data_IF_996537012612
#
_entry.id   IF_996537012612
#
_cell.length_a   1.000
_cell.length_b   1.000
_cell.length_c   1.000
_cell.angle_alpha   90.00
_cell.angle_beta   90.00
_cell.angle_gamma   90.00
#
_symmetry.space_group_name_H-M   'P 1'
#
loop_
_entity.id
_entity.type
_entity.pdbx_description
1 polymer ?
#
# COMPACT_ATOMS: atom_id res chain seq x y z
N UNK A 1 -0.83 -15.92 -15.24
CA UNK A 1 -0.85 -14.11 -14.97
C UNK A 1 -2.06 -14.31 -14.10
N UNK A 2 -2.01 -13.95 -12.88
CA UNK A 2 -3.08 -13.46 -12.04
C UNK A 2 -4.00 -12.23 -11.80
N UNK A 3 -4.74 -11.74 -12.36
CA UNK A 3 -5.58 -10.16 -12.58
C UNK A 3 -6.73 -10.56 -11.83
N UNK A 4 -6.92 -9.97 -10.64
CA UNK A 4 -8.34 -9.91 -10.06
C UNK A 4 -9.16 -9.01 -9.79
N UNK A 5 -8.65 -7.98 -10.64
CA UNK A 5 -9.44 -6.40 -10.41
C UNK A 5 -9.09 -5.64 -11.79
N UNK A 6 -10.23 -4.93 -12.33
CA UNK A 6 -10.00 -3.69 -13.16
C UNK A 6 -8.71 -3.20 -12.48
N UNK A 7 -9.04 -2.53 -11.39
CA UNK A 7 -8.02 -1.25 -10.87
C UNK A 7 -6.87 -1.75 -9.48
N UNK A 8 -7.00 -1.59 -8.55
CA UNK A 8 -6.13 -2.09 -7.46
C UNK A 8 -7.07 -3.27 -6.87
N UNK A 9 -6.92 -4.02 -6.14
CA UNK A 9 -7.12 -4.72 -5.40
C UNK A 9 -8.21 -4.18 -3.83
N UNK A 10 -9.37 -4.74 -3.08
CA UNK A 10 -9.65 -4.16 -2.57
C UNK A 10 -9.26 -4.03 -1.19
N UNK A 11 -8.82 -3.38 -0.36
CA UNK A 11 -8.33 -2.97 1.02
C UNK A 11 -8.90 -4.27 1.65
N UNK A 12 -7.98 -4.93 2.75
CA UNK A 12 -7.75 -5.99 3.27
C UNK A 12 -9.04 -6.15 4.33
N UNK A 13 -9.55 -4.92 5.43
CA UNK A 13 -11.06 -5.15 5.79
C UNK A 13 -12.11 -4.88 5.04
N UNK A 14 -11.76 -4.62 3.50
CA UNK A 14 -13.32 -4.95 2.82
C UNK A 14 -12.87 -5.96 2.21
N UNK A 15 -11.94 -6.57 1.67
CA UNK A 15 -11.62 -8.03 1.10
C UNK A 15 -12.84 -9.15 0.94
N UNK A 16 -13.35 -9.42 0.23
CA UNK A 16 -14.33 -10.88 -0.03
C UNK A 16 -12.78 -12.18 -0.22
N UNK A 17 -12.80 -13.17 0.16
CA UNK A 17 -11.94 -13.69 0.43
C UNK A 17 -12.65 -14.70 -0.51
N UNK A 18 -13.39 -15.18 -1.06
CA UNK A 18 -14.03 -15.86 -1.91
C UNK A 18 -13.99 -15.34 -3.45
N UNK A 19 -13.64 -13.82 -3.64
CA UNK A 19 -13.10 -13.30 -4.95
C UNK A 19 -11.59 -12.73 -5.27
N UNK A 20 -11.35 -12.42 -4.01
CA UNK A 20 -9.90 -11.65 -3.96
C UNK A 20 -8.89 -12.40 -3.01
N UNK A 21 -7.62 -13.08 -3.67
CA UNK A 21 -6.69 -13.50 -3.03
C UNK A 21 -6.46 -12.17 -1.63
N UNK A 22 -5.65 -13.13 -0.52
CA UNK A 22 -5.14 -11.94 0.44
C UNK A 22 -3.47 -11.97 -0.56
N UNK A 23 -2.67 -10.85 0.37
CA UNK A 23 -1.41 -10.91 -0.35
C UNK A 23 -0.47 -11.91 0.23
N UNK A 24 -0.88 -12.48 1.48
CA UNK A 24 -0.53 -13.67 2.16
C UNK A 24 -0.52 -15.06 1.28
N UNK A 25 -1.38 -15.22 0.45
CA UNK A 25 -1.94 -15.80 -0.40
C UNK A 25 -1.58 -15.81 -1.78
N UNK A 26 -1.31 -14.83 -2.23
CA UNK A 26 -0.43 -14.55 -3.19
C UNK A 26 0.85 -15.06 -3.41
N UNK A 27 1.43 -14.24 -2.21
CA UNK A 27 2.90 -14.70 -1.78
C UNK A 27 3.19 -16.19 -1.55
N UNK A 28 2.45 -16.54 -0.76
CA UNK A 28 2.72 -18.20 -0.51
C UNK A 28 2.65 -18.96 -2.04
N UNK A 29 1.71 -18.81 -2.96
CA UNK A 29 1.32 -19.11 -4.78
C UNK A 29 2.51 -18.87 -5.28
N UNK A 30 3.13 -17.62 -5.29
CA UNK A 30 4.05 -17.51 -6.25
C UNK A 30 5.58 -17.83 -5.82
N UNK A 31 5.36 -17.81 -4.21
CA UNK A 31 7.04 -19.09 -3.80
C UNK A 31 6.97 -20.39 -3.84
N UNK A 32 5.82 -21.09 -4.05
CA UNK A 32 5.61 -22.28 -4.25
C UNK A 32 5.84 -22.60 -5.87
N UNK A 33 5.13 -21.43 -6.66
CA UNK A 33 5.89 -21.67 -7.70
C UNK A 33 6.43 -21.59 -8.42
N UNK A 34 7.78 -20.38 -7.99
CA UNK A 34 8.71 -19.94 -8.45
C UNK A 34 9.75 -21.19 -7.99
N UNK A 35 9.62 -21.59 -6.67
CA UNK A 35 10.24 -22.85 -6.10
C UNK A 35 10.66 -24.07 -7.10
N UNK A 36 9.16 -24.42 -7.83
CA UNK A 36 8.86 -25.72 -8.46
C UNK A 36 9.60 -25.77 -9.76
N UNK A 37 9.59 -24.34 -10.22
CA UNK A 37 9.78 -24.03 -11.66
C UNK A 37 11.82 -23.77 -11.57
N UNK A 38 12.17 -23.62 -10.49
CA UNK A 38 13.65 -23.75 -10.13
C UNK A 38 14.39 -24.55 -9.75
N UNK A 39 13.35 -26.16 -9.52
CA UNK A 39 13.78 -26.59 -8.61
C UNK A 39 15.14 -27.59 -9.18
N UNK A 40 14.94 -27.33 -10.64
CA UNK A 40 16.15 -28.34 -11.27
C UNK A 40 17.18 -27.45 -11.89
N UNK A 41 17.48 -26.26 -11.37
CA UNK A 41 18.25 -25.12 -12.30
C UNK A 41 19.10 -24.91 -10.51
N UNK A 42 20.49 -24.72 -11.27
CA UNK A 42 21.12 -24.03 -10.35
C UNK A 42 21.00 -22.78 -9.79
N UNK A 43 20.16 -21.55 -11.21
CA UNK A 43 19.54 -20.48 -10.15
C UNK A 43 18.39 -20.33 -9.12
N UNK A 44 17.91 -19.30 -8.53
CA UNK A 44 17.09 -19.10 -7.66
C UNK A 44 16.12 -18.18 -8.72
N UNK A 45 15.23 -17.53 -7.72
CA UNK A 45 14.50 -16.59 -8.20
C UNK A 45 14.36 -15.24 -7.49
N UNK A 46 14.25 -13.88 -8.21
CA UNK A 46 14.21 -13.15 -7.47
C UNK A 46 12.35 -12.56 -7.69
N UNK A 47 11.49 -12.38 -6.22
CA UNK A 47 10.39 -12.00 -6.24
C UNK A 47 10.31 -10.55 -5.28
N UNK A 48 9.67 -9.58 -5.86
CA UNK A 48 8.81 -8.25 -5.15
C UNK A 48 7.87 -9.01 -4.66
N UNK A 49 7.55 -7.91 -3.29
CA UNK A 49 5.92 -8.27 -3.20
C UNK A 49 5.53 -6.91 -2.42
N UNK A 50 4.58 -6.12 -2.18
CA UNK A 50 4.29 -5.03 -2.75
C UNK A 50 2.76 -5.04 -1.66
N UNK A 51 2.71 -4.36 -0.48
CA UNK A 51 1.94 -4.11 0.30
C UNK A 51 1.42 -2.56 0.02
N UNK A 52 0.79 -1.83 -1.53
CA UNK A 52 0.66 -0.86 -1.81
C UNK A 52 -0.24 0.02 -1.15
N UNK A 53 -1.69 -0.38 -0.64
CA UNK A 53 -2.91 -0.26 -0.44
C UNK A 53 -2.21 0.55 1.23
N UNK A 54 -1.24 0.34 1.83
CA UNK A 54 -1.09 1.11 2.96
C UNK A 54 -1.30 2.63 2.58
N UNK A 55 -0.12 2.95 1.21
CA UNK A 55 0.03 4.41 0.82
C UNK A 55 -1.23 5.33 0.28
N UNK A 56 -2.32 4.46 -0.06
CA UNK A 56 -3.63 4.38 -0.60
C UNK A 56 -4.56 5.11 0.75
N UNK A 57 -4.26 3.97 1.49
CA UNK A 57 -5.29 4.48 3.13
C UNK A 57 -4.53 5.63 3.55
N UNK A 58 -3.44 5.94 3.38
CA UNK A 58 -2.66 7.08 3.90
C UNK A 58 -3.34 8.50 3.57
N UNK A 59 -3.06 8.31 1.84
CA UNK A 59 -3.73 9.30 1.27
C UNK A 59 -5.12 9.80 1.76
N UNK A 60 -5.97 8.75 1.72
CA UNK A 60 -6.75 9.08 1.91
C UNK A 60 -7.15 9.52 3.97
N UNK A 61 -6.08 9.17 4.63
CA UNK A 61 -6.45 9.71 6.31
C UNK A 61 -7.43 8.83 6.52
N UNK A 62 -7.58 7.57 6.30
CA UNK A 62 -8.02 6.81 6.62
C UNK A 62 -7.33 4.75 7.86
N UNK A 63 -7.66 5.70 8.90
CA UNK A 63 -6.76 5.14 9.88
C UNK A 63 -7.37 3.34 9.84
N UNK A 64 -8.46 2.97 9.55
CA UNK A 64 -8.99 1.55 9.65
C UNK A 64 -7.80 1.39 8.60
N UNK A 65 -8.63 1.37 7.23
CA UNK A 65 -7.70 0.87 6.16
C UNK A 65 -6.17 0.94 6.11
N UNK A 66 -5.50 1.81 6.90
CA UNK A 66 -4.26 1.51 7.18
C UNK A 66 -3.66 0.52 8.25
N UNK A 67 -4.62 0.48 9.38
CA UNK A 67 -4.23 -0.77 9.85
C UNK A 67 -4.13 -2.06 9.42
N UNK A 68 -5.67 -2.40 8.68
CA UNK A 68 -5.09 -3.71 8.62
C UNK A 68 -4.74 -3.76 7.48
N UNK A 69 -4.12 -2.91 6.02
CA UNK A 69 -3.27 -3.17 5.15
C UNK A 69 -1.62 -3.48 5.90
N UNK A 70 -1.29 -2.43 7.38
CA UNK A 70 -0.08 -3.03 7.93
C UNK A 70 -0.68 -4.36 8.49
N UNK A 71 -1.19 -5.07 9.07
CA UNK A 71 -1.21 -6.22 9.64
C UNK A 71 -1.38 -7.09 8.92
N UNK A 72 -2.22 -7.09 7.27
CA UNK A 72 -1.44 -7.90 6.94
C UNK A 72 0.26 -7.91 6.27
N UNK A 73 0.79 -6.69 5.64
CA UNK A 73 1.78 -7.02 5.45
C UNK A 73 2.71 -7.54 6.41
N UNK A 74 2.68 -7.42 7.78
CA UNK A 74 3.54 -7.91 9.37
C UNK A 74 3.39 -9.83 8.90
N UNK A 75 1.74 -9.88 8.41
CA UNK A 75 1.48 -11.57 8.18
C UNK A 75 2.16 -12.18 7.33
N UNK A 76 2.35 -11.26 6.17
CA UNK A 76 3.59 -11.95 4.87
C UNK A 76 5.13 -11.59 5.44
N UNK A 77 5.33 -10.40 6.06
CA UNK A 77 6.78 -10.55 6.77
C UNK A 77 7.33 -11.83 7.78
N UNK A 78 5.85 -11.98 8.41
CA UNK A 78 6.10 -13.36 9.41
C UNK A 78 6.54 -14.76 8.36
N UNK A 79 5.50 -14.94 7.64
CA UNK A 79 5.57 -16.00 6.84
C UNK A 79 7.04 -16.03 5.42
N UNK A 80 7.12 -15.05 5.61
CA UNK A 80 8.73 -14.73 4.84
C UNK A 80 9.86 -14.94 5.41
N UNK A 81 10.02 -14.43 6.74
CA UNK A 81 11.21 -15.01 7.88
C UNK A 81 11.22 -16.07 8.02
N UNK A 82 9.61 -17.12 8.10
CA UNK A 82 9.88 -18.43 8.41
C UNK A 82 10.51 -19.72 7.19
N UNK A 83 9.79 -18.15 5.88
CA UNK A 83 10.68 -19.20 5.12
C UNK A 83 11.68 -18.65 4.05
N UNK A 84 12.12 -18.03 4.63
CA UNK A 84 13.84 -17.75 4.93
C UNK A 84 14.56 -18.93 5.72
N UNK A 85 14.35 -19.41 7.13
CA UNK A 85 14.68 -20.33 7.99
C UNK A 85 14.47 -21.37 7.11
N UNK A 86 14.01 -21.52 6.90
CA UNK A 86 13.74 -23.11 5.60
C UNK A 86 14.64 -22.95 4.66
N UNK A 87 14.75 -22.11 4.00
CA UNK A 87 15.62 -22.14 2.87
C UNK A 87 16.76 -21.01 3.20
N UNK A 88 18.11 -21.53 3.68
CA UNK A 88 19.48 -20.94 3.89
C UNK A 88 20.14 -19.67 3.10
N UNK A 89 19.88 -20.16 1.88
CA UNK A 89 20.45 -19.59 0.55
C UNK A 89 19.44 -18.19 0.24
N UNK A 90 18.62 -18.06 0.63
CA UNK A 90 17.41 -16.93 0.69
C UNK A 90 17.45 -15.75 1.42
N UNK A 91 17.66 -14.68 0.98
CA UNK A 91 17.55 -13.06 1.60
C UNK A 91 15.75 -12.44 1.21
N UNK A 92 16.12 -12.11 2.27
CA UNK A 92 14.44 -10.81 2.44
C UNK A 92 15.05 -9.93 2.71
N UNK A 93 14.79 -8.74 1.78
CA UNK A 93 14.76 -6.84 2.37
C UNK A 93 13.83 -6.58 2.36
N UNK A 94 12.67 -5.60 3.34
CA UNK A 94 11.54 -5.09 3.14
C UNK A 94 12.40 -3.51 3.66
N UNK A 95 11.28 -2.59 3.13
CA UNK A 95 11.41 -1.38 3.42
C UNK A 95 9.89 -0.78 2.50
N UNK A 96 9.67 0.68 2.92
CA UNK A 96 9.08 1.19 1.90
C UNK A 96 9.76 2.12 1.23
N UNK A 97 8.93 2.64 -0.15
CA UNK A 97 9.71 3.74 -1.24
C UNK A 97 9.64 5.03 -0.59
N UNK A 98 8.34 5.23 0.33
CA UNK A 98 8.28 6.48 0.96
C UNK A 98 7.59 6.50 2.23
N UNK A 99 7.05 7.36 3.16
CA UNK A 99 6.28 7.52 4.12
C UNK A 99 5.28 8.33 3.31
N UNK A 100 3.57 8.08 3.63
CA UNK A 100 2.52 8.73 3.54
C UNK A 100 1.52 9.30 4.59
N UNK A 101 0.99 10.35 4.43
CA UNK A 101 -0.01 10.97 5.20
C UNK A 101 0.42 11.56 6.51
N UNK A 102 2.06 11.55 6.95
CA UNK A 102 2.70 12.08 8.22
C UNK A 102 1.96 11.78 9.42
N UNK A 103 1.85 10.38 9.76
CA UNK A 103 1.23 10.02 10.79
C UNK A 103 1.32 9.98 11.77
N UNK A 104 0.66 10.56 13.18
CA UNK A 104 1.58 10.63 14.13
C UNK A 104 0.26 10.34 14.74
N UNK A 105 0.14 9.14 16.19
CA UNK A 105 -0.05 8.75 17.37
C UNK A 105 -0.25 9.33 18.64
N UNK A 106 -1.54 9.92 18.88
CA UNK A 106 -1.29 10.59 20.14
C UNK A 106 -1.55 12.16 19.99
N UNK A 107 -2.58 12.80 20.81
CA UNK A 107 -2.74 14.49 20.75
C UNK A 107 -3.01 14.64 22.23
N UNK A 108 -3.02 15.86 22.66
CA UNK A 108 -3.81 16.67 23.28
C UNK A 108 -4.90 16.60 22.78
N UNK A 109 -5.78 16.74 24.25
CA UNK A 109 -7.47 16.73 23.91
C UNK A 109 -7.51 17.88 24.74
N UNK A 110 -7.03 18.20 26.26
CA UNK A 110 -7.42 19.32 26.41
C UNK A 110 -6.28 19.80 27.09
N UNK A 111 -5.73 21.15 27.77
CA UNK A 111 -4.56 22.01 28.53
C UNK A 111 -4.26 20.32 29.38
N UNK A 112 -3.09 20.00 29.54
CA UNK A 112 -2.16 18.85 30.40
C UNK A 112 -3.09 17.70 30.02
N UNK A 113 -3.94 16.78 28.83
CA UNK A 113 -4.44 15.92 28.95
C UNK A 113 -3.76 15.52 27.47
N UNK A 114 -3.15 14.66 27.52
CA UNK A 114 -2.46 13.77 26.34
C UNK A 114 -3.01 12.01 26.36
N UNK A 115 -3.40 11.83 24.86
CA UNK A 115 -4.31 10.55 24.66
C UNK A 115 -4.15 9.95 23.68
N UNK A 116 -3.84 9.15 23.35
CA UNK A 116 -3.60 7.61 22.46
C UNK A 116 -5.42 6.54 22.79
N UNK A 117 -6.06 6.32 21.83
CA UNK A 117 -7.02 5.60 22.06
C UNK A 117 -7.77 4.55 20.86
N UNK A 118 -6.82 3.63 20.68
CA UNK A 118 -6.93 1.98 19.28
C UNK A 118 -8.29 1.89 19.32
N UNK A 119 -8.84 2.07 21.26
CA UNK A 119 -9.93 1.23 21.23
C UNK A 119 -11.36 1.06 19.92
N UNK A 120 -11.43 2.03 19.32
CA UNK A 120 -12.66 2.36 18.50
C UNK A 120 -12.09 1.59 16.81
N UNK A 121 -10.95 1.19 16.39
CA UNK A 121 -10.42 1.16 15.44
C UNK A 121 -10.76 -0.69 15.51
N UNK A 122 -11.31 -0.83 16.63
CA UNK A 122 -10.84 -2.74 16.65
C UNK A 122 -12.96 -3.17 16.29
N UNK A 123 -13.78 -2.23 16.75
CA UNK A 123 -15.14 -2.21 16.04
C UNK A 123 -15.28 -1.98 14.47
N UNK A 124 -14.42 -2.02 13.89
CA UNK A 124 -14.60 -0.98 11.83
C UNK A 124 -14.45 -2.09 11.02
N UNK A 125 -15.44 -2.43 10.51
CA UNK A 125 -15.44 -3.21 9.87
C UNK A 125 -15.59 -3.71 8.32
N UNK A 126 -15.02 -1.61 7.64
CA UNK A 126 -15.05 -1.57 6.41
C UNK A 126 -13.87 -0.19 6.25
N UNK A 127 -13.62 0.09 5.85
CA UNK A 127 -12.53 1.25 4.48
C UNK A 127 -13.55 2.31 4.71
N UNK A 128 -12.68 3.76 4.79
CA UNK A 128 -13.64 4.71 4.64
C UNK A 128 -13.96 5.04 2.95
N UNK A 129 -12.92 4.61 2.03
CA UNK A 129 -13.17 4.83 0.53
C UNK A 129 -14.97 3.69 0.70
N UNK A 130 -14.60 2.60 1.07
CA UNK A 130 -15.85 1.18 0.97
C UNK A 130 -17.00 1.81 1.45
N UNK A 131 -17.08 2.76 2.88
CA UNK A 131 -18.21 3.28 3.13
C UNK A 131 -18.56 4.52 2.49
N UNK A 132 -17.81 5.60 2.26
CA UNK A 132 -17.88 6.89 1.42
C UNK A 132 -18.55 6.59 -0.48
N UNK A 133 -18.16 5.26 -0.80
CA UNK A 133 -18.80 4.87 -2.24
C UNK A 133 -20.42 4.60 -1.97
N UNK A 134 -20.74 3.73 -0.53
CA UNK A 134 -21.94 3.37 -0.55
C UNK A 134 -22.96 4.87 -0.14
N UNK A 135 -22.34 5.57 0.72
CA UNK A 135 -23.27 6.86 0.71
C UNK A 135 -23.20 7.70 -0.16
N UNK A 136 -22.33 7.85 -1.23
CA UNK A 136 -22.47 8.43 -2.90
C UNK A 136 -23.65 7.71 -3.08
N UNK A 137 -23.98 6.31 -2.82
CA UNK A 137 -24.75 5.90 -4.08
C UNK A 137 -26.36 5.54 -3.43
N UNK A 138 -26.49 5.82 -1.75
CA UNK A 138 -27.66 6.06 -1.48
C UNK A 138 -28.28 7.01 -2.06
N UNK A 139 -29.90 6.48 -2.42
CA UNK A 139 -31.12 7.14 -2.90
C UNK A 139 -32.20 7.20 -2.32
N UNK A 140 -32.11 6.47 -0.81
CA UNK A 140 -33.24 6.58 -0.01
C UNK A 140 -33.44 7.69 0.90
N UNK A 141 -34.80 7.51 1.40
CA UNK A 141 -35.52 8.34 2.07
C UNK A 141 -35.10 8.92 3.53
N UNK A 142 -34.43 8.14 4.14
CA UNK A 142 -33.95 8.51 5.86
C UNK A 142 -32.07 8.20 5.41
N UNK A 143 -31.78 9.56 4.93
CA UNK A 143 -30.15 9.57 5.31
C UNK A 143 -29.59 10.13 6.54
N UNK A 144 -30.35 10.15 7.56
CA UNK A 144 -29.66 10.64 8.86
C UNK A 144 -29.46 9.18 9.15
N UNK A 145 -30.72 8.01 9.49
CA UNK A 145 -30.38 6.77 9.56
C UNK A 145 -29.50 5.89 9.14
N UNK A 146 -29.57 6.17 7.94
CA UNK A 146 -27.92 5.36 6.99
C UNK A 146 -26.71 6.11 6.90
N UNK A 147 -26.69 7.31 7.37
CA UNK A 147 -25.12 8.01 7.75
C UNK A 147 -24.97 7.47 9.05
N UNK A 148 -26.16 7.32 10.51
CA UNK A 148 -25.65 6.96 11.64
C UNK A 148 -25.26 5.28 11.46
N UNK A 149 -25.88 4.36 10.91
CA UNK A 149 -25.69 3.12 10.89
C UNK A 149 -24.15 3.17 9.81
N UNK A 150 -23.57 3.92 9.00
CA UNK A 150 -22.66 3.94 8.02
C UNK A 150 -21.22 4.20 8.85
N UNK A 151 -21.45 5.11 9.95
CA UNK A 151 -20.49 5.52 10.66
C UNK A 151 -20.48 4.12 12.04
N UNK A 152 -21.73 3.45 12.18
CA UNK A 152 -21.03 2.47 13.05
C UNK A 152 -20.64 0.97 12.68
N UNK A 153 -20.80 0.82 11.45
CA UNK A 153 -19.98 0.06 10.70
C UNK A 153 -18.35 0.45 10.36
N UNK A 154 -18.11 1.69 10.58
CA UNK A 154 -16.80 2.53 10.69
C UNK A 154 -15.84 2.26 11.84
N UNK A 155 -17.37 1.71 12.84
CA UNK A 155 -17.31 1.46 14.52
C UNK A 155 -16.97 3.09 15.08
N UNK A 156 -17.86 3.33 14.55
CA UNK A 156 -18.65 5.06 15.82
C UNK A 156 -19.62 5.22 15.31
N UNK A 157 -20.14 4.66 17.05
CA UNK A 157 -21.09 4.87 17.35
C UNK A 157 -21.51 5.58 18.18
N UNK A 158 -21.11 6.91 17.79
CA UNK A 158 -21.69 8.02 18.34
C UNK A 158 -21.49 8.92 17.31
N UNK A 159 -21.76 8.71 16.22
CA UNK A 159 -21.74 10.09 15.45
C UNK A 159 -22.80 10.60 15.56
N UNK A 160 -22.09 12.44 15.61
CA UNK A 160 -22.80 13.75 16.12
C UNK A 160 -23.35 14.32 14.85
N UNK A 161 -24.35 15.10 15.44
CA UNK A 161 -24.91 15.90 14.17
C UNK A 161 -24.09 16.51 12.85
N UNK A 162 -23.22 17.39 13.14
CA UNK A 162 -22.25 17.83 12.90
C UNK A 162 -21.39 16.60 11.67
N UNK A 163 -21.11 16.00 12.12
CA UNK A 163 -20.61 14.67 11.12
C UNK A 163 -21.71 14.20 10.40
N UNK A 164 -22.49 14.13 10.47
CA UNK A 164 -23.86 13.61 9.97
C UNK A 164 -24.29 14.55 8.79
N UNK A 165 -24.14 16.21 9.30
CA UNK A 165 -24.59 17.08 7.84
C UNK A 165 -23.51 17.64 7.03
N UNK A 166 -22.23 17.38 7.71
CA UNK A 166 -20.92 17.54 6.85
C UNK A 166 -20.77 16.72 5.84
N UNK A 167 -21.51 15.41 6.23
CA UNK A 167 -21.66 13.97 5.10
C UNK A 167 -22.64 14.53 4.17
N UNK A 168 -24.06 14.86 4.83
CA UNK A 168 -24.87 15.56 3.68
C UNK A 168 -24.57 16.65 2.65
N UNK A 169 -24.02 17.40 3.15
CA UNK A 169 -23.58 18.41 2.22
C UNK A 169 -22.88 18.41 1.42
N UNK A 170 -21.73 17.19 1.54
CA UNK A 170 -20.71 16.78 0.38
C UNK A 170 -20.91 15.28 -0.30
N UNK A 171 -22.31 14.92 -0.15
CA UNK A 171 -22.53 13.74 -0.85
C UNK A 171 -21.81 13.65 -2.24
N UNK A 172 -21.86 14.16 -3.14
CA UNK A 172 -21.46 14.18 -4.47
C UNK A 172 -19.64 14.29 -4.81
N UNK A 173 -19.44 14.41 -3.36
CA UNK A 173 -17.90 14.43 -3.16
C UNK A 173 -16.88 12.89 -2.32
N UNK A 174 -16.83 11.89 -3.36
CA UNK A 174 -16.62 10.61 -2.45
C UNK A 174 -15.11 11.07 -1.60
N UNK A 175 -14.10 11.51 -2.27
CA UNK A 175 -12.85 11.52 -1.78
C UNK A 175 -12.55 12.70 -0.49
N UNK A 176 -14.02 13.51 -0.23
CA UNK A 176 -14.28 14.26 0.79
C UNK A 176 -14.74 13.78 1.97
N UNK A 177 -15.82 12.53 1.45
CA UNK A 177 -16.57 11.84 2.13
C UNK A 177 -15.42 10.72 2.78
N UNK A 178 -14.91 10.13 2.25
CA UNK A 178 -13.26 9.38 2.59
C UNK A 178 -12.28 9.92 3.49
N UNK A 179 -12.64 11.16 3.55
CA UNK A 179 -11.17 11.83 4.79
C UNK A 179 -12.37 12.43 5.90
N UNK A 180 -13.26 12.59 5.20
CA UNK A 180 -14.50 12.95 6.78
C UNK A 180 -14.90 11.88 7.54
N UNK A 181 -15.00 10.39 6.67
CA UNK A 181 -15.12 9.29 8.08
C UNK A 181 -13.70 9.29 8.48
N UNK A 182 -12.50 8.85 7.95
CA UNK A 182 -11.37 8.95 8.45
C UNK A 182 -11.08 10.36 9.71
N UNK A 183 -11.03 11.30 9.72
CA UNK A 183 -11.32 12.46 10.54
C UNK A 183 -11.91 12.09 11.51
N UNK A 184 -13.24 11.88 11.91
CA UNK A 184 -14.30 11.26 12.64
C UNK A 184 -13.49 10.25 13.53
N UNK A 185 -13.13 9.01 12.94
CA UNK A 185 -12.11 7.58 13.63
C UNK A 185 -11.22 8.96 14.90
N UNK A 186 -10.08 9.84 13.46
CA UNK A 186 -9.08 10.38 14.76
C UNK A 186 -9.34 11.39 15.31
N UNK A 187 -10.75 11.79 15.80
CA UNK A 187 -11.04 12.31 16.83
C UNK A 187 -11.12 11.49 18.14
N UNK A 188 -11.69 10.34 17.51
CA UNK A 188 -12.00 9.17 18.69
C UNK A 188 -10.49 8.86 19.25
N UNK A 189 -9.46 8.13 18.10
CA UNK A 189 -8.51 7.46 18.47
C UNK A 189 -7.50 8.52 18.34
N UNK A 190 -7.28 9.72 18.14
CA UNK A 190 -6.07 10.59 18.51
C UNK A 190 -5.10 9.88 17.48
N UNK A 191 -5.23 9.60 16.59
CA UNK A 191 -4.60 9.61 15.44
C UNK A 191 -4.83 10.66 14.46
N UNK A 192 -3.37 11.15 14.42
CA UNK A 192 -3.36 12.14 13.41
C UNK A 192 -2.43 12.53 12.19
N UNK A 193 -2.72 13.05 11.31
CA UNK A 193 -2.68 13.22 9.76
C UNK A 193 -2.26 14.52 9.50
N UNK A 194 -0.99 14.58 9.05
CA UNK A 194 0.05 16.15 8.53
C UNK A 194 -0.39 16.58 7.20
N UNK A 195 -0.57 15.54 6.22
CA UNK A 195 -0.88 15.81 4.95
C UNK A 195 -1.51 14.55 4.25
N UNK A 196 -2.57 14.95 3.48
CA UNK A 196 -2.82 13.43 2.32
C UNK A 196 -2.34 13.30 1.20
N UNK A 197 -0.64 12.74 1.57
CA UNK A 197 0.50 13.13 0.43
C UNK A 197 1.66 12.54 1.36
N UNK A 198 2.63 12.34 0.55
CA UNK A 198 4.23 11.64 0.88
C UNK A 198 4.69 12.54 1.79
N UNK A 199 5.76 12.28 3.06
CA UNK A 199 6.57 12.86 3.74
C UNK A 199 8.02 12.59 3.24
N UNK A 200 9.15 13.10 3.96
CA UNK A 200 10.44 12.54 3.50
C UNK A 200 10.98 12.41 5.02
N UNK A 201 10.22 11.52 5.63
CA UNK A 201 11.00 10.83 6.54
C UNK A 201 11.63 9.88 5.97
N UNK A 202 13.00 9.30 6.87
CA UNK A 202 13.35 8.08 6.77
C UNK A 202 12.53 6.97 6.86
N UNK A 203 12.49 6.46 5.95
CA UNK A 203 12.17 4.75 6.18
C UNK A 203 12.53 3.88 6.72
N UNK A 204 12.04 2.21 7.13
CA UNK A 204 12.81 1.51 8.02
C UNK A 204 13.32 0.40 6.68
N UNK A 205 14.29 -0.02 6.51
CA UNK A 205 15.22 -1.36 6.23
C UNK A 205 15.53 -2.42 7.41
N UNK A 206 14.14 -3.54 6.80
CA UNK A 206 14.54 -4.53 7.94
C UNK A 206 14.99 -5.29 6.42
N UNK A 207 15.98 -6.24 7.26
CA UNK A 207 16.20 -7.68 6.80
C UNK A 207 16.44 -8.86 7.40
N UNK A 208 16.68 -9.77 6.61
CA UNK A 208 16.91 -11.06 7.37
C UNK A 208 17.52 -12.14 6.32
N UNK A 209 18.31 -12.85 6.79
CA UNK A 209 19.22 -14.24 6.18
C UNK A 209 20.41 -13.87 5.65
N UNK A 210 21.80 -14.45 4.84
CA UNK A 210 22.07 -13.89 4.47
C UNK A 210 22.93 -13.22 4.19
N UNK A 211 24.43 -12.01 4.44
CA UNK A 211 25.04 -11.17 4.30
C UNK A 211 24.37 -9.89 4.59
N UNK A 212 23.03 -9.73 5.45
CA UNK A 212 22.24 -8.99 5.73
C UNK A 212 23.03 -7.76 6.51
N UNK A 213 23.71 -8.10 7.29
CA UNK A 213 24.90 -7.12 7.94
C UNK A 213 25.25 -5.93 7.31
N UNK A 214 25.83 -6.31 6.07
CA UNK A 214 25.51 -5.19 5.02
C UNK A 214 24.87 -3.69 4.95
N UNK A 215 23.86 -4.18 5.00
CA UNK A 215 22.23 -3.27 5.03
C UNK A 215 22.27 -2.91 6.65
N UNK A 216 23.13 -3.02 7.10
CA UNK A 216 22.75 -2.35 8.64
C UNK A 216 23.09 -1.10 8.70
N UNK A 217 22.47 -0.10 9.41
CA UNK A 217 22.51 1.17 9.69
C UNK A 217 21.51 1.95 8.44
N UNK A 218 22.10 3.72 8.57
CA UNK A 218 21.23 4.32 7.59
C UNK A 218 21.82 4.04 6.05
N UNK A 219 20.97 4.04 5.21
CA UNK A 219 21.26 3.49 3.86
C UNK A 219 20.24 4.41 2.76
N UNK A 220 21.40 4.80 1.80
CA UNK A 220 20.32 5.27 0.62
C UNK A 220 19.73 4.22 0.02
N UNK A 221 18.31 4.57 -0.74
CA UNK A 221 17.60 3.96 -1.53
C UNK A 221 18.32 2.98 -2.58
N UNK A 222 19.49 3.47 -3.36
CA UNK A 222 19.78 2.73 -4.07
C UNK A 222 20.84 2.09 -4.27
N UNK A 223 21.64 1.89 -2.48
CA UNK A 223 22.10 0.48 -2.05
C UNK A 223 21.14 -0.30 -1.88
N UNK A 224 20.04 -0.25 -1.63
CA UNK A 224 19.30 -1.93 -2.06
C UNK A 224 19.30 -2.44 -3.18
N UNK A 225 19.09 -1.93 -4.39
CA UNK A 225 19.31 -2.00 -5.52
C UNK A 225 20.53 -2.77 -5.67
N UNK A 226 21.52 -2.22 -5.73
CA UNK A 226 22.88 -2.71 -5.56
C UNK A 226 23.36 -3.78 -4.83
N UNK A 227 22.69 -4.15 -3.24
CA UNK A 227 22.64 -5.06 -3.10
C UNK A 227 21.85 -6.34 -3.39
N UNK A 228 21.06 -5.89 -4.03
CA UNK A 228 19.98 -7.14 -4.82
C UNK A 228 20.93 -7.48 -5.92
N UNK A 229 21.29 -6.39 -6.51
CA UNK A 229 22.69 -6.84 -7.51
C UNK A 229 23.58 -8.20 -7.48
N UNK A 230 24.54 -7.99 -6.50
CA UNK A 230 25.41 -8.37 -5.97
C UNK A 230 25.19 -9.81 -4.94
N UNK A 231 24.09 -9.98 -4.59
CA UNK A 231 23.43 -11.23 -3.89
C UNK A 231 23.12 -12.40 -5.06
N UNK A 232 22.55 -11.63 -6.05
CA UNK A 232 22.11 -12.62 -7.25
C UNK A 232 23.12 -12.36 -8.80
N UNK A 233 24.62 -11.91 -8.37
CA UNK A 233 25.18 -11.97 -9.28
C UNK A 233 25.18 -11.46 -10.95
N UNK A 234 24.24 -10.38 -10.44
CA UNK A 234 23.93 -9.35 -11.72
C UNK A 234 25.23 -8.83 -12.42
N UNK A 235 25.54 -8.74 -14.04
CA UNK A 235 26.41 -7.63 -14.31
C UNK A 235 25.04 -7.10 -14.77
N UNK A 236 24.57 -6.30 -13.95
CA UNK A 236 23.80 -5.11 -14.58
C UNK A 236 24.26 -4.09 -15.64
N UNK A 237 25.75 -3.59 -16.19
CA UNK A 237 26.31 -2.84 -17.04
C UNK A 237 26.44 -3.84 -18.22
N UNK A 238 26.68 -5.01 -18.59
CA UNK A 238 26.28 -5.98 -19.87
C UNK A 238 24.94 -5.92 -19.71
N UNK A 239 23.54 -6.07 -18.94
CA UNK A 239 22.28 -5.86 -19.58
C UNK A 239 22.13 -4.18 -19.91
N UNK A 240 22.56 -3.65 -19.29
CA UNK A 240 22.58 -1.97 -19.76
C UNK A 240 22.34 -1.74 -20.86
N UNK A 241 24.38 -2.15 -21.25
CA UNK A 241 24.57 -2.58 -23.01
C UNK A 241 23.57 -3.03 -23.75
N UNK A 242 23.29 -3.76 -23.73
CA UNK A 242 22.60 -4.87 -24.37
C UNK A 242 20.82 -4.11 -24.31
N UNK A 243 20.49 -3.70 -23.61
CA UNK A 243 19.37 -2.80 -23.63
C UNK A 243 19.44 -1.10 -24.75
N UNK A 244 20.34 -1.01 -24.36
CA UNK A 244 20.98 0.45 -24.71
C UNK A 244 21.17 0.24 -26.44
N UNK A 245 21.87 -1.47 -26.71
CA UNK A 245 22.07 -1.52 -28.20
C UNK A 245 20.88 -1.08 -29.38
N UNK A 246 21.16 -0.14 -30.07
CA UNK A 246 20.49 -0.01 -30.94
C UNK A 246 19.55 -1.16 -31.90
N UNK A 247 20.62 -2.03 -31.78
CA UNK A 247 20.63 -3.67 -33.23
C UNK A 247 19.04 -4.23 -31.97
N UNK A 248 18.81 -4.17 -30.74
CA UNK A 248 18.31 -4.59 -29.91
C UNK A 248 16.36 -3.69 -29.99
N UNK A 249 16.82 -2.30 -30.40
CA UNK A 249 15.52 -1.67 -30.30
C UNK A 249 14.82 -2.49 -31.81
N UNK A 250 14.94 -2.97 -32.67
CA UNK A 250 13.73 -3.98 -33.24
C UNK A 250 12.68 -3.97 -33.61
N UNK A 251 12.69 -4.42 -32.45
CA UNK A 251 11.47 -5.25 -31.99
C UNK A 251 10.48 -4.24 -30.87
N UNK A 252 10.88 -3.17 -30.61
CA UNK A 252 10.42 -2.50 -29.65
C UNK A 252 10.08 -1.31 -30.91
N UNK A 253 10.92 -1.07 -32.01
CA UNK A 253 10.09 -0.02 -32.91
C UNK A 253 9.51 -0.74 -33.42
N UNK A 254 9.03 -1.84 -34.09
CA UNK A 254 8.40 -2.33 -34.92
C UNK A 254 6.56 -2.72 -33.71
N UNK A 255 6.63 -2.76 -32.35
CA UNK A 255 5.57 -3.07 -31.64
C UNK A 255 4.96 -1.38 -31.13
N UNK A 256 5.86 -0.04 -31.01
CA UNK A 256 5.27 0.86 -30.43
C UNK A 256 5.81 2.32 -31.41
N UNK A 257 6.78 1.84 -32.11
CA UNK A 257 6.86 3.28 -33.21
C UNK A 257 8.11 3.43 -32.71
N UNK A 258 9.09 4.00 -33.59
CA UNK A 258 10.59 4.87 -33.48
C UNK A 258 10.26 6.29 -32.70
N UNK A 259 8.95 7.31 -33.01
CA UNK A 259 8.90 7.89 -32.32
C UNK A 259 9.02 8.02 -30.93
N UNK A 260 8.04 6.41 -29.87
CA UNK A 260 7.46 6.23 -28.77
C UNK A 260 8.97 5.91 -28.13
N UNK A 261 9.55 5.12 -28.80
CA UNK A 261 11.10 4.70 -28.36
C UNK A 261 11.65 6.01 -28.05
N UNK A 262 12.40 7.12 -28.92
CA UNK A 262 13.18 8.24 -29.05
C UNK A 262 12.41 9.42 -27.82
N UNK A 263 11.20 9.29 -28.16
CA UNK A 263 10.26 10.61 -27.47
C UNK A 263 10.26 10.04 -25.73
N UNK A 264 10.13 8.77 -25.84
CA UNK A 264 8.90 8.11 -24.70
C UNK A 264 7.57 8.22 -25.40
N UNK A 265 6.50 7.75 -24.94
CA UNK A 265 5.13 7.96 -24.40
C UNK A 265 4.90 9.27 -23.99
N UNK A 266 5.39 10.27 -24.42
CA UNK A 266 4.63 11.69 -24.31
C UNK A 266 3.26 12.13 -24.12
N UNK A 267 2.96 11.81 -22.96
CA UNK A 267 1.79 12.67 -22.30
C UNK A 267 1.85 13.66 -21.82
N UNK A 268 2.22 14.93 -22.39
CA UNK A 268 2.95 16.25 -22.18
C UNK A 268 2.02 16.69 -21.20
N UNK A 269 2.98 17.13 -19.97
CA UNK A 269 2.43 17.87 -18.71
C UNK A 269 1.02 17.12 -17.74
N UNK A 270 1.93 16.26 -16.90
CA UNK A 270 2.05 16.66 -15.57
C UNK A 270 2.81 16.06 -14.54
N UNK A 271 3.46 17.16 -13.87
CA UNK A 271 4.62 16.93 -12.79
C UNK A 271 4.43 15.14 -11.73
N UNK A 272 5.13 14.31 -12.20
CA UNK A 272 4.44 12.97 -11.37
C UNK A 272 4.26 13.71 -10.02
N UNK A 273 3.02 13.70 -9.33
CA UNK A 273 2.41 13.40 -8.67
C UNK A 273 2.07 12.27 -8.41
N UNK A 274 2.10 11.22 -7.32
CA UNK A 274 1.66 10.25 -7.15
C UNK A 274 0.10 10.38 -7.42
N UNK A 275 -1.06 10.25 -7.87
CA UNK A 275 -1.72 10.67 -7.90
C UNK A 275 -2.62 9.13 -8.08
N UNK A 276 -3.79 8.41 -7.28
CA UNK A 276 -4.64 7.84 -7.17
C UNK A 276 -5.54 7.83 -6.93
N UNK A 277 -6.00 8.32 -8.01
CA UNK A 277 -7.21 8.25 -9.28
C UNK A 277 -8.35 7.12 -9.57
#
# INVERSE_FOLDING_TARGET
>A
MGLFTASHMSYEVDRDPAVEPSLLEMTKTALETLKQATRNTKQGFFIMIEASRIDHAAHANDPVGHLHEIVMYNEVVDYLREWVDKNQDTVMIGTADHECGGLTLGGIVTTGEYQYNPEPLAAAKHSSSYLAAQWTRYNGSDPDGFLTDLFAQYGINDANSTEIAVAKANKGNTNFIDTHIGQAMGRRTMIKWGTGGHTGVDVNLIGYGPNIERMAGNRDNTEVGQFITDQLGLDLPSATNLLNDKKNEKWLVEKVGRDKVENGVRNLRKRHGHQHD
#
